data_IF_366980857710
#
_entry.id   IF_366980857710
#
_cell.length_a   1.000
_cell.length_b   1.000
_cell.length_c   1.000
_cell.angle_alpha   90.00
_cell.angle_beta   90.00
_cell.angle_gamma   90.00
#
_symmetry.space_group_name_H-M   'P 1'
#
loop_
_entity.id
_entity.type
_entity.pdbx_description
1 polymer ?
#
# COMPACT_ATOMS: atom_id res chain seq x y z
N UNK A 1 0.43 17.06 -22.67
CA UNK A 1 -0.35 17.54 -20.96
C UNK A 1 -1.87 17.63 -21.51
N UNK A 2 -2.30 16.73 -21.57
CA UNK A 2 -3.84 16.24 -21.71
C UNK A 2 -4.41 17.17 -20.71
N UNK A 3 -5.16 17.82 -20.61
CA UNK A 3 -5.81 18.48 -19.22
C UNK A 3 -6.96 17.32 -18.64
N UNK A 4 -6.83 17.30 -17.52
CA UNK A 4 -7.31 16.30 -16.40
C UNK A 4 -8.80 16.12 -16.55
N UNK A 5 -9.62 17.31 -16.75
CA UNK A 5 -10.50 18.03 -17.46
C UNK A 5 -10.89 17.22 -18.32
N UNK A 6 -10.49 16.73 -19.57
CA UNK A 6 -10.97 16.35 -20.81
C UNK A 6 -11.18 14.72 -20.88
N UNK A 7 -10.25 14.33 -19.95
CA UNK A 7 -10.31 12.54 -19.86
C UNK A 7 -11.15 12.05 -18.96
N UNK A 8 -11.90 13.02 -17.96
CA UNK A 8 -12.93 12.74 -17.02
C UNK A 8 -14.74 13.25 -17.77
N UNK A 9 -14.74 13.29 -18.93
CA UNK A 9 -16.45 12.86 -19.91
C UNK A 9 -16.61 11.92 -19.46
N UNK A 10 -16.16 10.32 -19.77
CA UNK A 10 -16.90 8.97 -19.34
C UNK A 10 -17.07 8.82 -18.10
N UNK A 11 -16.89 9.75 -16.83
CA UNK A 11 -17.13 9.41 -15.87
C UNK A 11 -18.32 10.03 -15.08
N UNK A 12 -18.70 11.35 -15.95
CA UNK A 12 -19.99 12.47 -15.30
C UNK A 12 -20.91 10.90 -14.73
N UNK A 13 -21.14 9.66 -15.88
CA UNK A 13 -22.84 9.15 -15.52
C UNK A 13 -22.04 8.54 -14.48
N UNK A 14 -20.98 8.28 -13.72
CA UNK A 14 -20.78 7.53 -12.48
C UNK A 14 -20.76 8.22 -11.67
N UNK A 15 -20.15 9.49 -11.40
CA UNK A 15 -20.41 10.92 -10.79
C UNK A 15 -22.03 11.20 -10.57
N UNK A 16 -22.85 11.06 -11.78
CA UNK A 16 -24.10 10.68 -11.21
C UNK A 16 -24.84 9.99 -10.62
N UNK A 17 -24.43 8.87 -10.63
CA UNK A 17 -24.80 7.81 -9.64
C UNK A 17 -24.05 7.69 -8.20
N UNK A 18 -23.32 8.16 -8.00
CA UNK A 18 -22.46 8.66 -6.35
C UNK A 18 -23.72 9.61 -5.94
N UNK A 19 -23.92 10.67 -6.46
CA UNK A 19 -24.76 11.78 -6.42
C UNK A 19 -25.71 11.80 -6.74
N UNK A 20 -26.60 11.39 -6.32
CA UNK A 20 -28.60 11.43 -6.52
C UNK A 20 -28.44 13.28 -6.11
N UNK A 21 -28.60 14.44 -7.11
CA UNK A 21 -28.85 15.93 -6.70
C UNK A 21 -29.91 16.11 -6.00
N UNK A 22 -30.50 16.20 -5.25
CA UNK A 22 -31.75 16.78 -5.04
C UNK A 22 -31.15 18.11 -4.62
N UNK A 23 -31.62 18.83 -5.72
CA UNK A 23 -31.59 20.73 -5.72
C UNK A 23 -32.86 20.95 -4.88
N UNK A 24 -32.28 20.92 -3.44
CA UNK A 24 -32.86 22.16 -2.88
C UNK A 24 -32.65 23.52 -3.41
N UNK A 25 -32.93 24.67 -2.93
CA UNK A 25 -32.74 25.84 -3.40
C UNK A 25 -32.05 26.53 -2.15
N UNK A 26 -31.27 25.96 -1.31
CA UNK A 26 -30.42 26.62 -0.66
C UNK A 26 -29.26 27.22 -1.59
N UNK A 27 -28.96 28.74 -0.71
CA UNK A 27 -28.03 29.44 -1.64
C UNK A 27 -27.03 29.78 -2.17
N UNK A 28 -26.18 30.55 -3.15
CA UNK A 28 -25.23 30.43 -3.62
C UNK A 28 -23.77 29.80 -3.41
N UNK A 29 -23.91 29.78 -1.50
CA UNK A 29 -22.94 29.06 -0.81
C UNK A 29 -23.05 27.51 -0.93
N UNK A 30 -24.46 26.30 -1.06
CA UNK A 30 -24.15 25.52 -0.95
C UNK A 30 -23.91 25.02 -2.89
N UNK A 31 -24.30 25.78 -3.27
CA UNK A 31 -24.41 25.39 -4.88
C UNK A 31 -22.86 25.26 -4.73
N UNK A 32 -22.21 26.28 -5.02
CA UNK A 32 -20.89 26.74 -4.84
C UNK A 32 -19.79 25.22 -4.05
N UNK A 33 -20.51 25.11 -3.19
CA UNK A 33 -20.10 23.56 -1.98
C UNK A 33 -19.61 22.45 -2.81
N UNK A 34 -21.31 21.89 -3.74
CA UNK A 34 -21.40 20.84 -4.22
C UNK A 34 -20.90 20.60 -5.74
N UNK A 35 -20.34 21.98 -6.47
CA UNK A 35 -19.59 22.03 -7.45
C UNK A 35 -18.17 21.54 -6.99
N UNK A 36 -17.84 22.27 -5.90
CA UNK A 36 -16.50 22.08 -4.91
C UNK A 36 -16.36 20.49 -5.07
N UNK A 37 -17.55 19.64 -4.14
CA UNK A 37 -17.34 18.57 -4.30
C UNK A 37 -17.49 17.54 -5.19
N UNK A 38 -17.87 17.74 -6.08
CA UNK A 38 -18.18 17.11 -8.20
C UNK A 38 -16.73 17.43 -8.08
N UNK A 39 -16.00 18.39 -8.56
CA UNK A 39 -14.67 18.27 -8.71
C UNK A 39 -13.64 17.78 -7.59
N UNK A 40 -13.63 17.92 -6.44
CA UNK A 40 -13.06 16.83 -5.71
C UNK A 40 -13.22 15.43 -6.11
N UNK A 41 -14.46 14.87 -6.31
CA UNK A 41 -14.78 13.83 -6.33
C UNK A 41 -13.62 13.32 -7.72
N UNK A 42 -14.39 13.97 -9.07
CA UNK A 42 -13.49 13.77 -10.50
C UNK A 42 -12.39 13.57 -9.97
N UNK A 43 -11.46 14.33 -9.66
CA UNK A 43 -10.37 14.20 -8.84
C UNK A 43 -9.60 13.48 -8.54
N UNK A 44 -10.44 12.44 -7.63
CA UNK A 44 -10.06 11.38 -6.83
C UNK A 44 -10.29 10.05 -8.00
N UNK A 45 -11.34 10.20 -8.06
CA UNK A 45 -11.47 9.00 -9.10
C UNK A 45 -10.84 8.92 -9.75
N UNK A 46 -9.92 9.95 -10.80
CA UNK A 46 -8.59 10.61 -11.33
C UNK A 46 -7.55 9.61 -11.00
N UNK A 47 -7.49 10.29 -9.71
CA UNK A 47 -6.33 9.76 -8.70
C UNK A 47 -5.97 8.02 -8.75
N UNK A 48 -6.87 7.61 -8.23
CA UNK A 48 -6.84 6.05 -7.96
C UNK A 48 -7.25 5.03 -9.39
N UNK A 49 -7.59 5.91 -10.66
CA UNK A 49 -7.17 5.52 -11.76
C UNK A 49 -6.06 5.28 -12.17
N UNK A 50 -5.14 6.45 -11.82
CA UNK A 50 -3.86 6.10 -12.01
C UNK A 50 -2.76 4.93 -11.19
N UNK A 51 -3.47 5.19 -10.20
CA UNK A 51 -2.67 3.58 -8.89
C UNK A 51 -3.64 3.95 -7.71
N UNK A 52 -3.49 2.93 -6.99
CA UNK A 52 -3.70 1.89 -5.85
C UNK A 52 -3.56 3.35 -4.61
N UNK A 53 -4.15 3.69 -3.79
CA UNK A 53 -4.08 4.65 -2.66
C UNK A 53 -4.83 4.65 -1.90
N UNK A 54 -3.50 4.66 -0.41
CA UNK A 54 -4.49 4.66 0.84
C UNK A 54 -5.43 5.72 1.18
N UNK A 55 -6.30 5.91 1.83
CA UNK A 55 -7.10 6.56 2.61
C UNK A 55 -6.64 8.22 2.61
N UNK A 56 -5.13 7.90 3.56
CA UNK A 56 -4.08 8.72 3.84
C UNK A 56 -3.81 9.47 3.00
N UNK A 57 -3.37 8.68 1.52
CA UNK A 57 -2.56 9.23 0.26
C UNK A 57 -3.90 10.15 -0.52
N UNK A 58 -4.83 9.99 -0.44
CA UNK A 58 -5.64 9.85 -1.38
C UNK A 58 -6.47 11.19 -0.74
N UNK A 59 -6.98 11.40 0.51
CA UNK A 59 -6.83 12.99 1.69
C UNK A 59 -5.65 14.17 1.35
N UNK A 60 -4.60 13.30 1.05
CA UNK A 60 -3.46 14.49 1.28
C UNK A 60 -3.29 15.19 -0.45
N UNK A 61 -3.44 13.99 -1.29
CA UNK A 61 -3.51 14.59 -2.77
C UNK A 61 -4.90 15.49 -2.90
N UNK A 62 -5.77 15.38 -2.41
CA UNK A 62 -6.80 16.05 -2.43
C UNK A 62 -6.50 17.79 -1.69
N UNK A 63 -6.32 17.56 -0.36
CA UNK A 63 -5.93 19.14 -0.03
C UNK A 63 -4.32 19.50 -0.37
N UNK A 64 -4.07 18.86 -0.98
CA UNK A 64 -3.00 19.15 -1.68
C UNK A 64 -3.26 20.18 -2.87
N UNK A 65 -4.31 19.82 -4.02
CA UNK A 65 -4.98 20.39 -4.71
C UNK A 65 -6.13 21.56 -4.67
N UNK A 66 -6.03 21.83 -3.13
CA UNK A 66 -6.97 22.90 -2.62
C UNK A 66 -8.06 22.87 -2.60
N UNK A 67 -8.66 21.70 -2.52
CA UNK A 67 -10.05 21.09 -2.05
C UNK A 67 -10.38 21.73 -0.24
N UNK A 68 -11.60 22.17 0.15
CA UNK A 68 -11.96 22.14 1.57
C UNK A 68 -11.90 21.36 2.15
N UNK A 69 -11.72 21.07 3.50
CA UNK A 69 -11.68 19.80 4.71
C UNK A 69 -13.17 19.27 4.33
N UNK A 70 -14.00 20.12 3.93
CA UNK A 70 -15.18 19.32 4.31
C UNK A 70 -15.84 18.54 2.78
N UNK A 71 -15.15 18.89 1.98
CA UNK A 71 -15.40 18.52 0.33
C UNK A 71 -14.21 17.45 0.42
N UNK A 72 -13.16 16.96 1.08
CA UNK A 72 -11.74 16.15 0.83
C UNK A 72 -12.88 14.75 1.90
N UNK A 73 -13.22 15.44 2.92
CA UNK A 73 -13.51 14.34 3.73
C UNK A 73 -15.25 13.74 3.16
N UNK A 74 -15.97 14.10 2.41
CA UNK A 74 -16.84 14.17 1.84
C UNK A 74 -16.78 13.28 0.66
N UNK A 75 -16.04 13.19 0.00
CA UNK A 75 -15.51 12.68 -1.50
C UNK A 75 -14.82 11.78 -0.44
N UNK A 76 -14.30 11.41 0.26
CA UNK A 76 -13.70 9.68 0.89
C UNK A 76 -14.89 9.09 1.55
N UNK A 77 -15.71 10.00 2.57
CA UNK A 77 -16.89 9.41 2.50
C UNK A 77 -17.62 8.28 1.65
N UNK A 78 -18.23 9.11 0.61
CA UNK A 78 -18.21 8.36 -0.72
C UNK A 78 -18.36 7.19 -1.43
N UNK A 79 -16.45 7.47 -1.41
CA UNK A 79 -15.94 6.65 -2.50
C UNK A 79 -15.63 5.41 -1.07
N UNK A 80 -15.44 5.29 0.19
CA UNK A 80 -15.49 4.17 0.61
C UNK A 80 -16.93 3.59 0.55
N UNK A 81 -18.16 4.28 0.75
CA UNK A 81 -19.62 3.86 0.83
C UNK A 81 -19.80 3.25 -0.41
N UNK A 82 -18.74 3.08 -1.57
CA UNK A 82 -19.08 2.84 -2.85
C UNK A 82 -18.14 1.67 -3.28
N UNK A 83 -17.42 1.35 -2.35
CA UNK A 83 -16.35 0.99 -2.17
C UNK A 83 -15.02 0.70 -3.07
N UNK A 84 -15.33 2.32 -3.45
CA UNK A 84 -14.12 2.54 -4.56
C UNK A 84 -12.96 2.93 -3.28
N UNK A 85 -12.75 3.30 -2.46
CA UNK A 85 -11.82 3.09 -1.83
C UNK A 85 -11.83 2.48 -0.35
N UNK A 86 -10.85 1.76 -0.26
CA UNK A 86 -10.75 0.78 0.72
C UNK A 86 -9.48 0.58 1.42
N UNK A 87 -9.02 0.63 2.40
CA UNK A 87 -7.62 0.49 3.26
C UNK A 87 -7.45 -0.68 3.41
N UNK A 88 -8.22 -1.87 3.47
CA UNK A 88 -7.77 -2.99 3.67
C UNK A 88 -8.04 -3.90 1.90
N UNK A 89 -8.20 -3.49 1.19
CA UNK A 89 -8.42 -3.74 -0.05
C UNK A 89 -6.82 -3.34 -0.74
N UNK A 90 -6.30 -1.91 0.10
CA UNK A 90 -5.23 -1.35 -0.98
C UNK A 90 -4.01 -2.09 -0.04
N UNK A 91 -4.32 -2.66 1.31
CA UNK A 91 -3.51 -3.39 2.42
C UNK A 91 -3.02 -4.63 1.51
N UNK A 92 -3.72 -5.36 1.58
CA UNK A 92 -4.05 -6.91 0.80
C UNK A 92 -2.75 -6.65 -0.68
N UNK A 93 -3.36 -6.20 -1.83
CA UNK A 93 -2.67 -5.80 -2.83
C UNK A 93 -1.42 -6.05 -2.44
N UNK A 94 -1.22 -4.54 -1.70
CA UNK A 94 0.19 -3.81 -1.41
C UNK A 94 1.58 -5.28 -0.62
N UNK A 95 1.06 -6.17 0.36
CA UNK A 95 1.26 -7.07 1.09
C UNK A 95 1.29 -8.49 -0.09
N UNK A 96 0.79 -8.65 -0.80
CA UNK A 96 1.07 -9.97 -1.87
C UNK A 96 2.15 -9.34 -2.85
N UNK A 97 2.16 -8.15 -3.23
CA UNK A 97 3.28 -7.41 -4.41
C UNK A 97 4.84 -7.20 -3.23
N UNK A 98 4.76 -6.90 -2.30
CA UNK A 98 5.87 -6.79 -1.38
C UNK A 98 5.95 -8.03 -0.32
N UNK A 99 5.76 -9.15 -0.22
CA UNK A 99 5.68 -10.62 0.08
C UNK A 99 6.43 -10.93 -1.41
N UNK A 100 5.56 -11.50 -2.10
CA UNK A 100 5.69 -12.67 -3.26
C UNK A 100 6.50 -11.71 -4.37
N UNK A 101 6.52 -10.09 -4.87
CA UNK A 101 7.22 -9.70 -5.71
C UNK A 101 9.06 -9.04 -5.16
N UNK A 102 8.78 -8.71 -4.26
CA UNK A 102 9.92 -7.99 -3.57
C UNK A 102 10.61 -8.74 -2.29
N UNK A 103 9.81 -10.25 -1.67
CA UNK A 103 10.23 -11.00 -0.72
C UNK A 103 11.09 -10.27 0.86
N UNK A 104 9.94 -9.08 0.81
CA UNK A 104 10.19 -8.77 2.32
C UNK A 104 9.64 -9.25 3.06
N UNK A 105 9.96 -9.50 4.65
CA UNK A 105 9.60 -10.14 5.90
C UNK A 105 8.41 -9.28 5.97
N UNK A 106 7.78 -9.62 7.03
CA UNK A 106 6.48 -8.96 8.20
C UNK A 106 6.89 -8.01 8.19
N UNK A 107 7.96 -7.53 9.58
CA UNK A 107 8.10 -6.27 9.88
C UNK A 107 8.53 -5.25 8.85
N UNK A 108 9.05 -5.22 7.74
CA UNK A 108 9.57 -4.02 6.55
C UNK A 108 8.11 -4.35 5.76
N UNK A 109 7.22 -4.88 4.98
CA UNK A 109 5.95 -4.86 5.15
C UNK A 109 4.77 -4.01 5.70
N UNK A 110 4.56 -4.03 7.22
CA UNK A 110 3.73 -3.45 7.92
C UNK A 110 4.28 -1.93 8.05
N UNK A 111 6.14 -2.05 8.17
CA UNK A 111 6.58 -0.43 8.45
C UNK A 111 5.99 0.70 7.03
N UNK A 112 6.13 -0.41 6.17
CA UNK A 112 6.07 0.10 4.29
C UNK A 112 4.59 0.75 4.35
N UNK A 113 3.50 0.25 5.18
CA UNK A 113 2.40 0.13 4.56
C UNK A 113 2.06 0.85 5.83
N UNK A 114 2.71 1.22 6.66
CA UNK A 114 2.42 2.48 8.35
C UNK A 114 3.12 3.29 7.61
N UNK A 115 3.72 3.45 6.93
CA UNK A 115 4.47 5.26 6.16
C UNK A 115 3.57 5.15 5.17
N UNK A 116 2.50 4.45 4.66
CA UNK A 116 1.54 5.35 3.54
C UNK A 116 -0.08 5.11 4.30
N UNK A 117 0.51 5.42 5.45
CA UNK A 117 -0.96 5.69 6.54
C UNK A 117 -2.28 4.23 6.75
N UNK A 118 -1.36 3.04 6.76
CA UNK A 118 -2.05 2.17 6.65
C UNK A 118 -2.10 2.01 8.29
N UNK A 119 -2.87 1.47 9.72
CA UNK A 119 -2.83 1.31 10.77
C UNK A 119 -2.21 -0.20 10.89
N UNK A 120 -1.41 -0.01 11.94
CA UNK A 120 -0.66 -1.57 11.96
C UNK A 120 -0.98 -2.29 12.41
N UNK A 121 -2.55 -2.41 13.15
CA UNK A 121 -3.01 -3.57 13.33
C UNK A 121 -3.79 -4.18 12.52
N UNK A 122 -4.72 -3.39 11.12
CA UNK A 122 -4.78 -3.78 9.95
C UNK A 122 -3.82 -4.58 9.12
N UNK A 123 -2.69 -3.81 8.62
CA UNK A 123 -1.46 -4.92 8.58
C UNK A 123 -1.37 -6.58 9.10
N UNK A 124 -1.26 -5.98 10.09
CA UNK A 124 -1.01 -7.33 10.70
C UNK A 124 -2.13 -8.40 10.72
N UNK A 125 -3.17 -8.39 11.13
CA UNK A 125 -4.68 -8.90 10.52
C UNK A 125 -4.86 -9.20 9.42
N UNK A 126 -4.59 -8.60 7.85
CA UNK A 126 -4.23 -8.68 6.71
C UNK A 126 -3.31 -9.72 6.16
N UNK A 127 -2.21 -9.81 6.88
CA UNK A 127 -1.01 -10.66 6.61
C UNK A 127 -1.19 -12.03 7.53
N UNK A 128 -2.33 -11.73 8.65
CA UNK A 128 -2.66 -13.09 9.34
C UNK A 128 -3.19 -13.69 8.74
N UNK A 129 -4.40 -13.21 7.66
CA UNK A 129 -5.25 -13.74 6.67
C UNK A 129 -5.31 -14.48 5.02
N UNK A 130 -3.09 -13.92 4.81
CA UNK A 130 -2.68 -14.23 3.33
C UNK A 130 -2.51 -15.41 3.10
N UNK A 131 -2.14 -16.31 4.62
CA UNK A 131 -1.01 -17.38 4.96
C UNK A 131 0.23 -17.41 3.94
N UNK A 132 0.95 -16.37 3.95
CA UNK A 132 1.97 -15.89 3.13
C UNK A 132 3.23 -16.77 3.79
N UNK A 133 3.48 -18.11 3.54
CA UNK A 133 4.45 -18.59 3.94
C UNK A 133 6.04 -17.78 3.61
N UNK A 134 6.23 -17.13 4.78
CA UNK A 134 7.41 -15.82 4.60
C UNK A 134 9.20 -16.95 5.27
N UNK A 135 8.83 -18.24 5.75
CA UNK A 135 10.40 -18.64 5.61
C UNK A 135 10.76 -19.29 3.66
N UNK A 136 9.62 -19.64 2.97
CA UNK A 136 9.75 -19.49 1.47
C UNK A 136 10.28 -18.68 1.21
N UNK A 137 9.58 -17.22 1.22
CA UNK A 137 10.33 -15.89 0.83
C UNK A 137 11.12 -15.73 1.16
N UNK A 138 11.74 -16.19 2.37
CA UNK A 138 13.47 -15.76 3.19
C UNK A 138 14.28 -16.85 1.93
N UNK A 139 13.80 -18.38 2.31
CA UNK A 139 15.04 -19.05 1.18
C UNK A 139 15.17 -18.51 -0.28
N UNK A 140 13.95 -18.05 -0.63
CA UNK A 140 13.78 -17.58 -2.37
C UNK A 140 14.79 -16.30 -2.51
N UNK A 141 14.83 -15.32 -1.16
CA UNK A 141 15.56 -13.87 -1.11
C UNK A 141 17.24 -14.53 -0.77
N UNK A 142 17.33 -15.82 0.15
CA UNK A 142 18.40 -16.22 0.14
C UNK A 142 18.87 -16.62 -0.92
N UNK A 143 18.22 -17.55 -2.03
CA UNK A 143 19.05 -18.02 -3.09
C UNK A 143 19.64 -16.77 -4.35
N UNK A 144 18.30 -15.96 -4.42
CA UNK A 144 18.83 -14.39 -5.06
C UNK A 144 20.24 -13.54 -4.89
N UNK A 145 20.59 -13.68 -3.51
CA UNK A 145 21.12 -12.50 -2.79
C UNK A 145 22.89 -13.83 -2.47
N UNK A 146 22.81 -15.05 -2.53
CA UNK A 146 23.71 -15.09 -1.71
C UNK A 146 23.87 -16.44 -3.52
N UNK A 147 25.36 -15.89 -3.96
CA UNK A 147 25.57 -16.54 -5.06
C UNK A 147 27.00 -17.32 -5.16
N UNK A 148 27.65 -17.56 -4.00
CA UNK A 148 29.01 -18.03 -3.68
C UNK A 148 28.83 -18.47 -2.25
N UNK A 149 29.39 -19.48 -1.80
CA UNK A 149 28.75 -20.09 -0.56
C UNK A 149 29.92 -19.16 0.69
N UNK A 150 29.04 -18.74 1.78
CA UNK A 150 29.64 -18.39 2.54
C UNK A 150 30.97 -18.88 3.64
N UNK A 151 31.84 -18.39 3.00
CA UNK A 151 32.93 -19.21 3.94
C UNK A 151 33.71 -18.45 5.10
N UNK A 152 33.25 -17.24 5.15
CA UNK A 152 33.81 -15.98 6.46
C UNK A 152 33.11 -15.40 6.96
N UNK A 153 33.12 -15.23 8.28
CA UNK A 153 32.51 -14.31 9.66
C UNK A 153 32.21 -13.03 8.91
N UNK A 154 32.70 -12.47 8.17
CA UNK A 154 32.53 -11.19 8.08
C UNK A 154 31.40 -11.43 6.80
N UNK A 155 31.36 -11.72 5.72
CA UNK A 155 30.03 -12.00 4.38
C UNK A 155 29.28 -12.74 5.69
N UNK A 156 28.97 -13.23 6.83
CA UNK A 156 28.13 -13.39 7.12
C UNK A 156 27.20 -12.49 7.75
N UNK A 157 27.92 -12.14 8.40
CA UNK A 157 27.35 -10.94 9.09
C UNK A 157 26.80 -9.72 7.92
N UNK A 158 27.21 -9.65 6.78
CA UNK A 158 26.82 -8.40 6.18
C UNK A 158 25.68 -8.90 5.49
N UNK A 159 25.37 -10.65 5.21
CA UNK A 159 24.30 -11.35 4.73
C UNK A 159 23.50 -10.86 5.51
N UNK A 160 23.27 -11.21 7.17
CA UNK A 160 22.63 -11.23 7.70
C UNK A 160 22.26 -9.58 7.80
N UNK A 161 23.05 -9.13 8.03
CA UNK A 161 22.23 -7.41 8.40
C UNK A 161 21.76 -6.85 6.34
N UNK A 162 21.89 -7.70 5.60
CA UNK A 162 21.28 -7.57 4.53
C UNK A 162 19.88 -7.99 4.42
N UNK A 163 19.56 -9.11 5.09
CA UNK A 163 18.40 -10.18 5.27
C UNK A 163 17.80 -9.15 6.12
N UNK A 164 18.31 -8.68 7.07
CA UNK A 164 17.45 -7.84 8.22
C UNK A 164 16.64 -6.49 7.57
N UNK A 165 17.39 -5.97 7.08
CA UNK A 165 16.66 -5.08 5.98
C UNK A 165 15.65 -5.38 5.37
N UNK A 166 15.45 -6.55 4.58
CA UNK A 166 14.50 -6.94 4.15
C UNK A 166 13.30 -7.16 5.38
N UNK A 167 13.60 -7.55 6.34
CA UNK A 167 12.70 -7.06 7.35
C UNK A 167 12.36 -8.59 8.42
N UNK A 168 13.81 -9.45 8.09
CA UNK A 168 13.25 -10.94 9.12
C UNK A 168 14.04 -10.83 9.84
N UNK A 169 13.71 -11.66 11.08
CA UNK A 169 14.59 -11.88 12.56
C UNK A 169 15.11 -12.19 12.59
N UNK A 170 16.33 -12.21 13.23
CA UNK A 170 17.62 -12.90 13.33
C UNK A 170 17.32 -14.66 13.05
N UNK A 171 16.51 -14.94 14.13
CA UNK A 171 16.45 -16.45 14.35
C UNK A 171 16.26 -17.06 12.67
N UNK A 172 15.03 -16.40 12.62
CA UNK A 172 14.45 -16.97 10.91
C UNK A 172 15.78 -16.77 9.83
N UNK A 173 16.44 -15.24 9.72
CA UNK A 173 17.62 -15.82 8.97
C UNK A 173 18.48 -16.88 9.46
N UNK A 174 19.05 -17.09 10.59
CA UNK A 174 19.98 -17.93 11.05
C UNK A 174 20.21 -19.12 10.86
N UNK A 175 18.41 -19.79 10.95
CA UNK A 175 17.71 -21.22 10.64
C UNK A 175 17.81 -21.42 8.97
N UNK A 176 17.49 -20.01 8.23
CA UNK A 176 17.61 -19.97 6.62
C UNK A 176 19.15 -20.44 6.27
N UNK A 177 20.12 -19.77 6.75
CA UNK A 177 21.24 -19.68 6.51
C UNK A 177 21.77 -20.95 7.22
N UNK A 178 21.32 -21.40 8.08
CA UNK A 178 22.16 -22.91 8.54
C UNK A 178 21.93 -24.30 7.67
N UNK A 179 20.65 -24.19 6.76
CA UNK A 179 19.73 -25.05 5.96
C UNK A 179 20.49 -24.86 4.87
N UNK A 180 21.23 -23.97 4.43
CA UNK A 180 22.08 -23.27 3.33
C UNK A 180 23.24 -23.60 3.05
N UNK A 181 23.63 -23.98 4.32
CA UNK A 181 25.27 -23.95 4.85
C UNK A 181 25.96 -24.81 5.51
N UNK A 182 24.81 -26.17 5.85
CA UNK A 182 25.13 -27.34 6.56
C UNK A 182 26.07 -28.68 5.74
N UNK A 183 27.30 -28.66 6.06
CA UNK A 183 27.90 -29.50 5.99
C UNK A 183 29.31 -30.09 6.24
N UNK A 184 30.11 -28.61 6.54
CA UNK A 184 31.78 -28.95 6.47
C UNK A 184 31.85 -27.96 7.89
N UNK A 185 31.31 -27.44 8.71
CA UNK A 185 32.44 -26.64 9.94
C UNK A 185 31.44 -27.65 11.38
N UNK A 186 31.59 -28.48 11.25
CA UNK A 186 31.31 -29.12 13.07
C UNK A 186 32.40 -30.26 13.19
N UNK A 187 33.61 -29.42 12.25
CA UNK A 187 34.91 -30.42 13.10
C UNK A 187 36.06 -29.18 13.23
N UNK A 188 35.55 -28.69 14.24
CA UNK A 188 36.99 -28.05 15.47
C UNK A 188 36.32 -27.82 16.59
#
# INVERSE_FOLDING_TARGET
>A
DENPEELLSCDAETARELFPVVLDPGGEEELAYLNEKLRALRYALYLLGISDKSTKQLLFKLKQKGYSERAVNDTAAVLMQNDRLSDEAFCRRKCEILALGKHYGRARIVRELCAKGIPSALCERVLDDMEIDFDEQLRILCEKLIREPITDRETRQKTIAKLMRYGYGYEEISDCLSSHFSEEDDAF
#
